data_IF_049086745677
#
_entry.id   IF_049086745677
#
_cell.length_a   1.000
_cell.length_b   1.000
_cell.length_c   1.000
_cell.angle_alpha   90.00
_cell.angle_beta   90.00
_cell.angle_gamma   90.00
#
_symmetry.space_group_name_H-M   'P 1'
#
loop_
_entity.id
_entity.type
_entity.pdbx_description
1 polymer ?
#
# COMPACT_ATOMS: atom_id res chain seq x y z
N UNK A 1 8.58 -14.27 -4.98
CA UNK A 1 9.54 -13.36 -4.51
C UNK A 1 8.49 -12.23 -5.29
N UNK A 2 9.33 -10.66 -4.49
CA UNK A 2 8.74 -9.67 -5.17
C UNK A 2 8.82 -8.90 -6.23
N UNK A 3 10.43 -9.32 -7.21
CA UNK A 3 10.62 -9.32 -8.28
C UNK A 3 9.80 -10.41 -9.41
N UNK A 4 9.35 -11.27 -8.65
CA UNK A 4 8.52 -12.05 -9.96
C UNK A 4 7.68 -11.45 -10.39
N UNK A 5 6.58 -11.26 -9.30
CA UNK A 5 5.22 -10.39 -9.07
C UNK A 5 5.58 -9.20 -9.84
N UNK A 6 6.32 -8.30 -9.54
CA UNK A 6 6.84 -7.01 -10.84
C UNK A 6 6.74 -7.97 -11.93
N UNK A 7 7.41 -8.36 -12.30
CA UNK A 7 7.41 -9.04 -13.82
C UNK A 7 6.08 -9.43 -14.27
N UNK A 8 5.20 -10.24 -13.48
CA UNK A 8 4.05 -10.46 -13.61
C UNK A 8 3.22 -9.60 -14.24
N UNK A 9 3.45 -8.43 -13.41
CA UNK A 9 2.32 -7.52 -13.55
C UNK A 9 3.03 -6.02 -14.83
N UNK A 10 3.78 -6.34 -14.90
CA UNK A 10 4.23 -5.44 -16.12
C UNK A 10 4.04 -5.95 -17.83
N UNK A 11 4.21 -7.35 -17.81
CA UNK A 11 3.91 -8.20 -18.79
C UNK A 11 2.12 -7.81 -19.23
N UNK A 12 1.31 -7.29 -18.65
CA UNK A 12 0.15 -7.04 -18.64
C UNK A 12 -0.42 -6.33 -19.38
N UNK A 13 -1.06 -5.59 -20.09
CA UNK A 13 -1.65 -4.86 -20.81
C UNK A 13 -1.93 -3.61 -20.15
N UNK A 14 -2.04 -3.19 -18.73
CA UNK A 14 -2.28 -2.44 -17.83
C UNK A 14 -1.00 -1.74 -17.22
N UNK A 15 -1.07 -0.48 -16.72
CA UNK A 15 -0.52 0.38 -15.70
C UNK A 15 -0.70 -0.15 -14.23
N UNK A 16 0.09 0.28 -13.85
CA UNK A 16 -0.14 -0.10 -12.01
C UNK A 16 0.69 1.33 -11.36
N UNK A 17 -0.17 1.75 -10.38
CA UNK A 17 0.57 2.49 -9.75
C UNK A 17 0.99 2.32 -7.90
N UNK A 18 0.00 1.62 -7.68
CA UNK A 18 0.81 0.48 -6.50
C UNK A 18 0.15 -0.64 -6.38
N UNK A 19 1.17 -1.59 -6.23
CA UNK A 19 0.88 -2.78 -5.49
C UNK A 19 0.75 -3.34 -3.86
N UNK A 20 0.07 -4.14 -4.06
CA UNK A 20 0.11 -4.50 -2.11
C UNK A 20 0.52 -5.93 -1.75
N UNK A 21 1.14 -5.99 -0.91
CA UNK A 21 2.27 -7.51 -0.40
C UNK A 21 0.83 -7.84 1.13
N UNK A 22 -0.01 -7.20 1.77
CA UNK A 22 -0.61 -7.33 2.87
C UNK A 22 -2.00 -6.59 2.57
N UNK A 23 -3.13 -7.44 2.78
CA UNK A 23 -4.17 -6.60 2.83
C UNK A 23 -4.66 -5.84 4.11
N UNK A 24 -4.00 -5.72 5.17
CA UNK A 24 -4.06 -4.38 6.05
C UNK A 24 -4.04 -3.49 5.46
N UNK A 25 -3.54 -3.15 4.34
CA UNK A 25 -3.73 -1.96 3.89
C UNK A 25 -2.68 -0.30 4.15
N UNK A 26 -1.58 -0.80 5.14
CA UNK A 26 -0.82 0.27 5.73
C UNK A 26 0.48 -0.23 5.61
N UNK A 27 0.71 -1.29 5.43
CA UNK A 27 1.75 -1.98 4.99
C UNK A 27 1.82 -2.49 3.70
N UNK A 28 2.81 -3.09 3.30
CA UNK A 28 3.25 -3.75 2.28
C UNK A 28 3.22 -3.04 0.96
N UNK A 29 2.74 -1.67 0.90
CA UNK A 29 2.78 -0.99 -0.48
C UNK A 29 4.52 -0.78 -1.30
N UNK A 30 4.26 -1.23 -2.38
CA UNK A 30 5.34 -0.77 -3.20
C UNK A 30 4.94 -0.08 -4.89
N UNK A 31 5.81 0.91 -4.47
CA UNK A 31 5.48 1.99 -6.01
C UNK A 31 6.66 2.17 -6.87
N UNK A 32 6.24 2.65 -7.98
CA UNK A 32 7.78 3.19 -8.83
C UNK A 32 8.51 4.21 -8.39
N UNK A 33 9.67 4.06 -8.22
CA UNK A 33 10.88 5.56 -8.04
C UNK A 33 10.09 6.35 -8.89
N UNK A 34 9.73 6.31 -9.92
CA UNK A 34 9.29 7.33 -10.78
C UNK A 34 7.73 8.14 -10.53
N UNK A 35 7.61 7.24 -9.85
CA UNK A 35 6.09 8.30 -9.21
C UNK A 35 6.03 8.77 -7.91
N UNK A 36 7.29 8.30 -6.70
CA UNK A 36 7.70 8.93 -5.39
C UNK A 36 7.53 10.80 -4.80
N UNK A 37 8.17 11.41 -6.57
CA UNK A 37 8.40 12.74 -6.03
C UNK A 37 6.89 13.44 -6.32
N UNK A 38 5.99 12.51 -6.83
CA UNK A 38 4.50 13.13 -7.20
C UNK A 38 3.68 12.64 -5.81
N UNK A 39 3.72 11.28 -5.44
CA UNK A 39 3.29 10.59 -4.03
C UNK A 39 3.90 11.46 -2.95
N UNK A 40 4.70 12.00 -2.93
CA UNK A 40 5.59 12.74 -1.60
C UNK A 40 4.97 14.37 -1.45
N UNK A 41 4.29 14.62 -2.83
CA UNK A 41 3.77 15.99 -2.87
C UNK A 41 2.49 15.55 -2.96
N UNK A 42 1.42 15.22 -3.04
CA UNK A 42 0.35 14.48 -3.24
C UNK A 42 -0.11 14.29 -1.31
N UNK A 43 1.04 13.34 -0.58
CA UNK A 43 0.71 13.62 0.68
C UNK A 43 1.18 15.00 1.57
N UNK A 44 1.89 15.47 0.93
CA UNK A 44 2.37 17.13 1.65
C UNK A 44 1.33 18.00 1.96
N UNK A 45 0.84 17.82 0.68
CA UNK A 45 -0.71 18.38 0.29
C UNK A 45 -1.37 18.21 0.80
N UNK A 46 -2.02 17.00 1.26
CA UNK A 46 -3.04 16.79 1.97
C UNK A 46 -3.12 16.03 3.21
N UNK A 47 -2.06 15.81 3.55
CA UNK A 47 -1.89 15.27 5.47
C UNK A 47 -2.80 15.57 6.46
N UNK A 48 -2.89 17.57 6.46
CA UNK A 48 -4.23 17.64 7.43
C UNK A 48 -5.64 17.49 7.06
N UNK A 49 -5.51 17.00 6.12
CA UNK A 49 -7.40 16.39 5.55
C UNK A 49 -7.93 15.12 5.81
N UNK A 50 -6.85 14.35 5.94
CA UNK A 50 -6.69 12.96 5.92
C UNK A 50 -5.62 11.90 6.69
N UNK A 51 -5.99 10.76 6.74
CA UNK A 51 -5.00 10.38 7.42
C UNK A 51 -3.97 9.61 6.04
N UNK A 52 -2.32 9.42 5.75
CA UNK A 52 -1.77 9.10 4.87
C UNK A 52 -1.84 7.69 3.91
N UNK A 53 -2.84 6.79 5.37
CA UNK A 53 -2.71 5.64 4.57
C UNK A 53 -4.53 5.59 3.71
N UNK A 54 -4.92 6.41 4.01
CA UNK A 54 -6.50 6.84 2.94
C UNK A 54 -6.16 7.53 1.68
N UNK A 55 -4.88 8.42 2.14
CA UNK A 55 -4.22 9.29 0.80
C UNK A 55 -3.66 8.53 -0.13
N UNK A 56 -2.91 7.74 0.16
CA UNK A 56 -2.26 6.47 -0.85
C UNK A 56 -3.41 5.69 -1.23
N UNK A 57 -4.50 5.60 -0.80
CA UNK A 57 -5.46 4.96 -1.70
C UNK A 57 -6.12 5.84 -2.57
N UNK A 58 -6.47 7.28 -2.56
CA UNK A 58 -6.84 7.86 -3.56
C UNK A 58 -5.71 8.70 -4.72
N UNK A 59 -4.25 8.44 -4.46
CA UNK A 59 -3.44 8.50 -5.22
C UNK A 59 -3.36 7.56 -6.28
N UNK A 60 -3.53 6.53 -5.77
CA UNK A 60 -3.89 4.92 -6.65
C UNK A 60 -5.34 5.14 -7.50
N UNK A 61 -6.00 5.62 -6.94
CA UNK A 61 -7.23 5.93 -7.61
C UNK A 61 -7.27 7.41 -8.90
N UNK A 62 -6.34 8.45 -8.66
CA UNK A 62 -6.01 9.42 -9.50
C UNK A 62 -5.04 8.87 -10.84
N UNK A 63 -3.96 8.13 -10.22
CA UNK A 63 -3.36 7.32 -11.01
C UNK A 63 -4.30 6.45 -12.23
N UNK A 64 -5.72 6.94 -12.25
CA UNK A 64 -6.04 5.28 -13.06
C UNK A 64 -6.62 3.83 -12.58
N UNK A 65 -5.80 3.58 -11.69
CA UNK A 65 -5.83 2.36 -10.66
C UNK A 65 -6.80 1.94 -9.88
N UNK A 66 -8.06 2.06 -10.18
CA UNK A 66 -9.44 1.66 -9.38
C UNK A 66 -9.35 0.62 -8.26
N UNK A 67 -9.10 -0.59 -8.79
CA UNK A 67 -8.99 -1.62 -8.08
C UNK A 67 -7.55 -1.92 -6.98
N UNK A 68 -7.37 -2.09 -6.30
CA UNK A 68 -6.14 -2.31 -5.49
C UNK A 68 -5.30 -3.89 -6.37
N UNK A 69 -4.29 -4.05 -6.10
CA UNK A 69 -3.61 -4.67 -6.66
C UNK A 69 -2.60 -5.52 -5.47
N UNK A 70 -3.50 -6.54 -5.20
CA UNK A 70 -2.89 -7.23 -3.74
C UNK A 70 -2.49 -8.79 -3.79
N UNK A 71 -1.40 -9.27 -3.49
CA UNK A 71 -0.55 -10.27 -3.59
C UNK A 71 -1.22 -10.92 -2.97
N UNK A 72 -1.04 -12.35 -2.81
CA UNK A 72 -1.40 -14.06 -1.83
C UNK A 72 -0.34 -14.76 -2.13
N UNK A 73 0.09 -15.12 -0.82
CA UNK A 73 -0.31 -15.04 0.30
C UNK A 73 0.50 -13.54 0.59
N UNK A 74 0.35 -13.25 1.78
CA UNK A 74 0.91 -11.64 2.09
C UNK A 74 2.13 -11.91 2.29
N UNK A 75 2.98 -11.16 1.72
CA UNK A 75 4.91 -10.98 2.32
C UNK A 75 4.74 -10.60 3.90
N UNK A 76 4.02 -9.88 4.25
CA UNK A 76 4.23 -8.74 5.69
C UNK A 76 3.09 -8.58 6.41
N UNK A 77 3.89 -8.81 7.65
CA UNK A 77 2.84 -8.48 8.85
C UNK A 77 3.38 -7.16 9.47
N UNK A 78 1.81 -6.71 10.34
CA UNK A 78 2.33 -5.93 11.41
C UNK A 78 2.63 -6.63 12.80
N UNK A 79 4.08 -6.47 13.43
CA UNK A 79 4.41 -7.18 15.12
C UNK A 79 3.94 -5.92 15.90
N UNK A 80 4.51 -5.15 15.34
CA UNK A 80 3.72 -3.98 16.73
C UNK A 80 2.31 -4.44 17.28
N UNK A 81 2.24 -4.70 18.52
CA UNK A 81 0.84 -5.23 19.29
C UNK A 81 0.26 -4.04 19.87
N UNK A 82 1.27 -2.58 20.13
CA UNK A 82 0.68 -1.39 20.66
C UNK A 82 0.61 -0.09 19.63
N UNK A 83 -0.39 0.54 19.42
CA UNK A 83 -0.54 1.95 18.83
C UNK A 83 0.24 2.85 19.51
N UNK A 84 0.71 3.46 18.74
CA UNK A 84 1.08 5.26 18.97
C UNK A 84 -0.12 6.19 19.21
N UNK A 85 -0.68 5.94 18.31
CA UNK A 85 -2.45 6.31 18.85
C UNK A 85 -2.64 5.64 20.24
N UNK A 86 -2.82 6.68 21.02
CA UNK A 86 -3.50 6.00 22.41
C UNK A 86 -3.59 5.38 23.17
N UNK A 87 -2.17 4.66 22.65
CA UNK A 87 -1.77 3.17 23.23
C UNK A 87 -2.68 2.10 23.29
N UNK A 88 -3.22 2.21 22.12
CA UNK A 88 -4.52 1.09 22.00
C UNK A 88 -4.04 -0.23 21.26
N UNK A 89 -3.99 -0.94 21.82
CA UNK A 89 -3.75 -2.42 21.57
C UNK A 89 -4.39 -3.05 20.44
N UNK A 90 -3.54 -3.13 19.14
CA UNK A 90 -3.18 -3.62 18.09
C UNK A 90 -3.81 -5.23 17.79
N UNK A 91 -5.27 -5.45 17.37
CA UNK A 91 -4.83 -7.01 17.27
C UNK A 91 -4.98 -7.50 15.85
N UNK A 92 -5.10 -6.59 14.86
CA UNK A 92 -5.06 -6.72 13.23
C UNK A 92 -4.01 -7.97 12.61
N UNK A 93 -4.39 -8.71 12.44
CA UNK A 93 -3.48 -9.88 11.53
C UNK A 93 -4.27 -9.66 10.44
N UNK A 94 -2.97 -9.93 9.43
CA UNK A 94 -3.27 -10.18 7.79
C UNK A 94 -3.31 -12.02 7.66
N UNK A 95 -4.97 -12.35 7.01
CA UNK A 95 -5.13 -13.25 7.18
C UNK A 95 -4.47 -14.32 5.86
N UNK A 96 -4.16 -14.14 5.27
CA UNK A 96 -3.34 -14.42 4.02
C UNK A 96 -1.49 -14.32 4.42
N UNK A 97 -1.22 -13.96 5.67
CA UNK A 97 0.05 -14.20 6.06
C UNK A 97 0.03 -15.21 6.78
N UNK A 98 1.11 -16.45 6.48
CA UNK A 98 1.43 -17.49 6.67
C UNK A 98 2.15 -17.03 8.40
#
# INVERSE_FOLDING_TARGET
TIRRRVEEQNSKRGTWAMLEFSTLGYIGKLYKSAHLPLLARFLFLFYQEMPCDWLMGHFRELMTQREPIIFKPSLFQHMGMFSSFRGTYNKLKDKNFE
#
